data_IF_170936758891
#
_entry.id   IF_170936758891
#
_cell.length_a   1.000
_cell.length_b   1.000
_cell.length_c   1.000
_cell.angle_alpha   90.00
_cell.angle_beta   90.00
_cell.angle_gamma   90.00
#
_symmetry.space_group_name_H-M   'P 1'
#
loop_
_entity.id
_entity.type
_entity.pdbx_description
1 polymer ?
#
# COMPACT_ATOMS: atom_id res chain seq x y z
N UNK A 1 -13.18 41.34 -63.49
CA UNK A 1 -11.71 40.76 -62.80
C UNK A 1 -11.81 40.47 -61.35
N UNK A 2 -12.42 40.37 -60.35
CA UNK A 2 -12.50 40.95 -59.22
C UNK A 2 -12.97 40.14 -58.02
N UNK A 3 -13.89 38.92 -58.76
CA UNK A 3 -14.49 37.35 -57.78
C UNK A 3 -13.47 36.64 -57.71
N UNK A 4 -11.89 36.48 -58.00
CA UNK A 4 -11.08 35.36 -57.70
C UNK A 4 -10.11 35.88 -56.63
N UNK A 5 -10.18 37.06 -56.31
CA UNK A 5 -9.12 37.37 -55.14
C UNK A 5 -9.80 37.44 -53.71
N UNK A 6 -11.08 37.53 -53.66
CA UNK A 6 -11.80 36.97 -52.44
C UNK A 6 -12.32 35.39 -51.75
N UNK A 7 -12.07 34.88 -52.86
CA UNK A 7 -11.78 32.98 -53.08
C UNK A 7 -10.60 32.77 -52.36
N UNK A 8 -9.28 33.01 -52.76
CA UNK A 8 -8.03 33.31 -52.12
C UNK A 8 -8.14 33.32 -50.64
N UNK A 9 -8.94 34.61 -50.40
CA UNK A 9 -8.06 35.36 -49.17
C UNK A 9 -8.93 34.24 -48.23
N UNK A 10 -10.34 33.60 -48.45
CA UNK A 10 -11.39 33.48 -47.39
C UNK A 10 -10.65 31.83 -47.00
N UNK A 11 -10.11 31.11 -48.08
CA UNK A 11 -9.65 29.89 -48.06
C UNK A 11 -8.04 29.94 -47.12
N UNK A 12 -7.45 31.15 -47.53
CA UNK A 12 -6.15 31.12 -46.57
C UNK A 12 -6.70 31.47 -45.07
N UNK A 13 -7.76 32.56 -44.65
CA UNK A 13 -8.07 32.41 -43.27
C UNK A 13 -8.77 31.46 -42.53
N UNK A 14 -9.60 30.75 -43.08
CA UNK A 14 -9.39 28.88 -43.14
C UNK A 14 -8.62 28.36 -42.75
N UNK A 15 -7.65 27.86 -43.39
CA UNK A 15 -6.23 27.68 -43.35
C UNK A 15 -5.60 27.63 -41.96
N UNK A 16 -5.52 29.33 -41.52
CA UNK A 16 -4.74 29.42 -40.70
C UNK A 16 -5.64 29.13 -39.72
N UNK A 17 -6.92 29.39 -39.33
CA UNK A 17 -7.94 29.40 -38.46
C UNK A 17 -7.71 27.58 -38.26
N UNK A 18 -7.80 26.27 -39.23
CA UNK A 18 -7.61 25.05 -38.60
C UNK A 18 -6.15 24.47 -38.23
N UNK A 19 -5.04 25.64 -38.47
CA UNK A 19 -3.83 25.28 -38.13
C UNK A 19 -3.71 25.86 -36.66
N UNK A 20 -4.87 27.01 -36.12
CA UNK A 20 -4.59 27.16 -34.94
C UNK A 20 -5.47 26.00 -34.10
N UNK A 21 -6.45 26.05 -35.00
CA UNK A 21 -7.34 24.79 -34.26
C UNK A 21 -6.88 22.93 -33.76
N UNK A 22 -5.89 23.05 -34.60
CA UNK A 22 -5.03 21.95 -34.42
C UNK A 22 -3.78 22.17 -32.91
N UNK A 23 -3.21 23.48 -32.94
CA UNK A 23 -2.08 23.67 -32.47
C UNK A 23 -2.94 23.74 -30.29
N UNK A 24 -3.98 24.19 -30.43
CA UNK A 24 -4.96 24.11 -29.64
C UNK A 24 -5.47 22.87 -29.17
N UNK A 25 -6.12 21.94 -29.90
CA UNK A 25 -5.73 20.63 -29.54
C UNK A 25 -4.97 19.72 -29.20
N UNK A 26 -4.02 19.84 -29.85
CA UNK A 26 -2.79 19.05 -30.14
C UNK A 26 -1.51 19.48 -28.62
N UNK A 27 -2.00 20.75 -28.23
CA UNK A 27 -1.59 21.30 -26.51
C UNK A 27 -2.17 20.63 -25.52
N UNK A 28 -3.50 19.99 -25.98
CA UNK A 28 -4.24 19.89 -24.71
C UNK A 28 -4.12 18.20 -24.35
N UNK A 29 -3.97 17.47 -25.75
CA UNK A 29 -3.33 15.91 -25.70
C UNK A 29 -1.83 15.66 -25.20
N UNK A 30 -0.67 16.27 -24.90
CA UNK A 30 0.56 15.89 -25.02
C UNK A 30 0.80 16.77 -23.10
N UNK A 31 -0.16 16.44 -22.10
CA UNK A 31 0.12 16.71 -20.92
C UNK A 31 0.44 14.96 -20.55
N UNK A 32 0.91 14.51 -20.47
CA UNK A 32 1.32 12.73 -20.01
C UNK A 32 2.05 13.89 -18.76
N UNK A 33 1.16 13.07 -17.40
CA UNK A 33 1.42 13.39 -16.07
C UNK A 33 2.59 12.27 -15.92
N UNK A 34 3.93 12.92 -15.66
CA UNK A 34 4.94 11.98 -14.99
C UNK A 34 4.65 11.71 -13.41
N UNK A 35 3.93 10.83 -13.64
CA UNK A 35 3.50 9.83 -12.66
C UNK A 35 4.89 9.11 -11.99
N UNK A 36 5.57 9.77 -11.51
CA UNK A 36 6.62 10.04 -10.32
C UNK A 36 5.79 9.25 -9.29
N UNK A 37 6.58 7.92 -8.99
CA UNK A 37 5.97 6.64 -7.82
C UNK A 37 5.94 7.95 -6.78
N UNK A 38 5.08 7.85 -5.62
CA UNK A 38 5.19 9.18 -4.52
C UNK A 38 6.22 8.26 -3.58
N UNK A 39 6.81 9.00 -3.16
CA UNK A 39 8.27 8.81 -2.58
C UNK A 39 7.90 7.73 -1.55
N UNK A 40 6.82 7.39 -0.76
CA UNK A 40 6.09 6.11 0.40
C UNK A 40 6.27 4.97 -0.69
N UNK A 41 5.93 4.88 -2.43
CA UNK A 41 5.40 3.86 -2.89
C UNK A 41 7.04 2.93 -3.44
N UNK A 42 8.22 4.09 -3.81
CA UNK A 42 9.45 3.70 -3.53
C UNK A 42 10.18 3.00 -2.64
N UNK A 43 9.84 3.89 -1.40
CA UNK A 43 10.09 3.14 0.12
C UNK A 43 9.72 1.86 0.03
N UNK A 44 8.47 1.75 -0.03
CA UNK A 44 7.60 0.52 0.26
C UNK A 44 8.45 -0.78 -0.81
N UNK A 45 8.55 -0.50 -2.41
CA UNK A 45 8.70 -1.13 -3.36
C UNK A 45 10.89 -1.76 -2.76
N UNK A 46 11.55 -0.71 -2.37
CA UNK A 46 12.70 -0.61 -1.85
C UNK A 46 13.05 -1.47 -0.91
N UNK A 47 11.96 -1.63 -0.12
CA UNK A 47 12.31 -1.91 1.44
C UNK A 47 11.67 -3.62 1.20
N UNK A 48 10.96 -3.75 -0.18
CA UNK A 48 10.36 -5.43 -0.49
C UNK A 48 10.79 -5.65 -1.07
N UNK A 49 11.55 -5.38 -2.06
CA UNK A 49 12.59 -6.03 -2.82
C UNK A 49 13.73 -7.32 -2.47
N UNK A 50 14.42 -6.94 -1.55
CA UNK A 50 15.40 -7.98 -1.12
C UNK A 50 14.82 -8.70 -0.20
N UNK A 51 13.29 -8.77 0.61
CA UNK A 51 12.77 -9.80 1.16
C UNK A 51 11.80 -10.68 0.24
N UNK A 52 11.40 -10.12 -1.24
CA UNK A 52 11.06 -10.91 -1.92
C UNK A 52 11.78 -12.01 -2.85
N UNK A 53 12.99 -12.33 -2.61
CA UNK A 53 13.66 -13.32 -3.07
C UNK A 53 12.88 -14.59 -2.71
N UNK A 54 12.92 -15.54 -3.97
CA UNK A 54 13.58 -15.61 -5.03
C UNK A 54 12.65 -14.48 -6.02
N UNK A 55 12.18 -13.65 -5.91
CA UNK A 55 11.12 -12.75 -7.35
C UNK A 55 11.88 -11.42 -7.08
N UNK A 56 12.26 -11.10 -8.42
CA UNK A 56 12.40 -9.48 -8.93
C UNK A 56 11.79 -8.78 -8.64
N UNK A 57 10.48 -8.76 -8.17
CA UNK A 57 9.28 -7.56 -8.32
C UNK A 57 8.40 -8.69 -6.99
N UNK A 58 7.52 -7.89 -6.85
CA UNK A 58 6.39 -7.40 -5.81
C UNK A 58 5.20 -8.17 -6.87
N UNK A 59 4.74 -10.07 -6.18
CA UNK A 59 3.86 -10.39 -6.77
C UNK A 59 2.37 -9.86 -6.54
N UNK A 60 2.03 -8.83 -7.35
CA UNK A 60 0.55 -8.21 -7.41
C UNK A 60 -0.54 -9.15 -7.06
N UNK A 61 -0.40 -10.45 -7.92
CA UNK A 61 -1.46 -11.24 -7.44
C UNK A 61 -1.42 -11.72 -6.16
N UNK A 62 -0.91 -12.13 -4.91
CA UNK A 62 -0.68 -12.12 -4.15
C UNK A 62 -1.00 -11.06 -3.07
N UNK A 63 -0.31 -9.79 -3.32
CA UNK A 63 -1.18 -8.56 -2.88
C UNK A 63 -2.50 -8.89 -3.04
N UNK A 64 -3.28 -8.96 -4.16
CA UNK A 64 -4.92 -8.64 -4.29
C UNK A 64 -4.95 -10.07 -3.64
N UNK A 65 -4.62 -11.03 -3.22
CA UNK A 65 -5.09 -12.16 -2.84
C UNK A 65 -5.31 -11.90 -0.80
N UNK A 66 -4.02 -11.39 -0.36
CA UNK A 66 -4.10 -10.95 0.78
C UNK A 66 -4.86 -9.95 1.20
N UNK A 67 -4.80 -8.86 0.64
CA UNK A 67 -5.94 -7.93 0.39
C UNK A 67 -7.53 -8.29 0.21
N UNK A 68 -7.71 -9.18 -0.49
CA UNK A 68 -8.77 -9.42 -0.32
C UNK A 68 -9.45 -10.60 0.79
N UNK A 69 -8.58 -10.91 1.09
CA UNK A 69 -8.59 -12.38 2.43
C UNK A 69 -8.93 -11.46 3.51
N UNK A 70 -7.99 -10.02 3.76
CA UNK A 70 -8.32 -9.01 4.77
C UNK A 70 -9.12 -8.48 5.01
N UNK A 71 -9.91 -8.03 3.53
CA UNK A 71 -11.13 -7.47 3.45
C UNK A 71 -11.85 -8.44 3.94
N UNK A 72 -12.28 -9.37 3.95
CA UNK A 72 -13.08 -10.68 3.90
C UNK A 72 -12.90 -11.12 5.14
N UNK A 73 -12.18 -11.30 6.10
CA UNK A 73 -11.69 -11.77 7.04
C UNK A 73 -11.55 -10.06 8.67
N UNK A 74 -11.66 -9.12 7.97
CA UNK A 74 -12.05 -7.92 8.66
C UNK A 74 -13.49 -7.96 9.38
N UNK A 75 -13.21 -8.15 10.39
CA UNK A 75 -14.74 -8.56 11.45
C UNK A 75 -15.40 -7.19 11.69
N UNK A 76 -16.43 -6.96 10.72
CA UNK A 76 -17.28 -6.16 11.01
C UNK A 76 -17.74 -6.06 12.33
N UNK A 77 -18.09 -6.83 12.71
CA UNK A 77 -17.38 -7.38 14.79
C UNK A 77 -17.09 -6.24 15.74
N UNK A 78 -15.79 -5.47 15.43
CA UNK A 78 -15.02 -4.92 15.52
C UNK A 78 -15.56 -3.16 15.58
N UNK A 79 -16.08 -3.22 14.66
CA UNK A 79 -16.70 -2.06 14.93
C UNK A 79 -17.96 -1.90 15.52
N UNK A 80 -18.71 -3.04 15.92
CA UNK A 80 -20.19 -2.60 16.54
C UNK A 80 -20.33 -2.52 17.87
N UNK A 81 -19.38 -3.32 18.92
CA UNK A 81 -19.47 -3.38 20.58
C UNK A 81 -18.09 -1.95 20.60
N UNK A 82 -18.71 -1.35 21.97
CA UNK A 82 -18.10 -0.52 22.77
C UNK A 82 -17.36 -1.27 23.81
N UNK A 83 -17.54 -2.70 23.54
CA UNK A 83 -17.29 -2.90 25.08
C UNK A 83 -15.59 -3.79 24.52
N UNK A 84 -14.62 -3.48 24.97
CA UNK A 84 -13.56 -4.24 24.64
C UNK A 84 -13.87 -5.70 24.97
N UNK A 85 -12.98 -6.14 23.44
CA UNK A 85 -13.24 -7.98 24.08
C UNK A 85 -11.86 -8.09 25.24
N UNK A 86 -12.38 -9.00 25.98
CA UNK A 86 -11.23 -8.93 27.21
C UNK A 86 -10.58 -9.98 26.54
N UNK A 87 -8.84 -9.50 27.47
CA UNK A 87 -7.89 -9.89 26.90
C UNK A 87 -8.17 -11.19 26.94
N UNK A 88 -7.39 -12.11 25.73
CA UNK A 88 -7.10 -13.65 25.85
C UNK A 88 -6.04 -13.99 25.52
N UNK A 89 -4.92 -14.91 25.90
CA UNK A 89 -3.83 -15.25 25.40
C UNK A 89 -3.85 -16.31 24.23
N UNK A 90 -3.41 -15.07 23.12
CA UNK A 90 -2.83 -15.91 21.66
C UNK A 90 -1.85 -17.78 21.86
N UNK A 91 -1.72 -17.50 23.61
CA UNK A 91 -0.33 -18.39 23.25
C UNK A 91 1.26 -18.18 22.43
N UNK A 92 2.09 -19.20 22.63
CA UNK A 92 2.64 -19.87 21.46
C UNK A 92 2.51 -20.80 21.42
N UNK A 93 1.09 -20.48 20.01
CA UNK A 93 0.55 -22.08 19.24
C UNK A 93 1.83 -22.67 18.32
N UNK A 94 3.00 -22.39 18.12
CA UNK A 94 3.99 -23.03 17.53
C UNK A 94 5.15 -22.78 17.66
N UNK A 95 5.82 -21.85 18.21
CA UNK A 95 7.04 -21.71 18.85
C UNK A 95 6.99 -21.33 20.24
N UNK A 96 7.62 -22.00 21.01
CA UNK A 96 7.37 -21.54 22.82
C UNK A 96 8.24 -20.26 23.33
N UNK A 97 8.18 -19.77 23.97
CA UNK A 97 9.33 -18.65 24.51
C UNK A 97 10.44 -19.37 25.35
N UNK A 98 11.17 -18.45 25.42
CA UNK A 98 12.80 -18.87 25.86
C UNK A 98 12.68 -17.94 27.56
N UNK A 99 12.73 -19.23 28.39
CA UNK A 99 13.06 -19.17 29.61
C UNK A 99 14.59 -18.91 30.17
N UNK A 100 14.81 -17.84 30.71
CA UNK A 100 16.37 -17.49 31.32
C UNK A 100 16.41 -18.03 32.72
N UNK A 101 15.81 -17.62 33.52
CA UNK A 101 15.55 -18.26 34.74
C UNK A 101 14.13 -18.71 35.76
N UNK A 102 14.37 -19.51 36.17
CA UNK A 102 13.46 -19.93 37.81
C UNK A 102 13.44 -19.51 38.94
N UNK A 103 12.99 -19.04 39.70
CA UNK A 103 13.02 -19.21 41.27
C UNK A 103 12.55 -19.70 42.04
N UNK A 104 11.78 -20.13 43.15
CA UNK A 104 11.20 -21.39 43.79
C UNK A 104 10.95 -20.51 45.18
N UNK A 105 9.70 -20.07 45.36
CA UNK A 105 9.81 -19.14 46.66
C UNK A 105 10.17 -20.07 48.00
N UNK A 106 11.33 -19.50 48.68
CA UNK A 106 11.67 -20.65 49.80
C UNK A 106 10.40 -20.42 50.99
N UNK A 107 9.14 -19.55 51.33
CA UNK A 107 8.39 -19.81 52.22
C UNK A 107 7.17 -20.49 51.63
N UNK A 108 7.20 -20.94 50.53
CA UNK A 108 6.27 -21.89 50.10
C UNK A 108 6.40 -22.51 48.63
N UNK A 109 7.23 -23.45 48.51
CA UNK A 109 7.82 -24.17 47.19
C UNK A 109 6.70 -24.58 46.25
N UNK A 110 5.41 -24.19 46.38
CA UNK A 110 4.22 -24.16 45.80
C UNK A 110 4.44 -22.94 44.91
N UNK A 111 4.72 -21.87 45.22
CA UNK A 111 5.06 -20.78 44.13
C UNK A 111 6.23 -20.69 43.37
N UNK A 112 6.18 -20.92 42.17
CA UNK A 112 7.69 -20.49 41.27
C UNK A 112 7.27 -19.31 40.18
N UNK A 113 8.28 -18.78 40.07
CA UNK A 113 8.54 -17.36 39.23
C UNK A 113 9.26 -17.75 38.11
N UNK A 114 8.81 -17.31 36.89
CA UNK A 114 9.78 -17.78 35.73
C UNK A 114 10.05 -16.15 35.23
N UNK A 115 11.20 -16.03 34.72
CA UNK A 115 11.95 -15.08 34.14
C UNK A 115 11.68 -15.15 32.46
N UNK A 116 10.82 -14.74 31.73
CA UNK A 116 11.50 -14.91 30.15
C UNK A 116 12.16 -13.90 29.54
N UNK A 117 13.16 -14.38 28.16
CA UNK A 117 13.75 -13.28 27.43
C UNK A 117 13.19 -11.94 27.06
N UNK A 118 12.16 -11.79 26.80
CA UNK A 118 11.18 -10.96 26.30
C UNK A 118 9.73 -10.60 26.77
N UNK A 119 9.53 -11.55 27.63
CA UNK A 119 7.39 -11.75 27.84
C UNK A 119 7.43 -11.20 29.44
N UNK A 120 8.49 -10.76 29.94
CA UNK A 120 8.43 -10.75 31.79
C UNK A 120 8.71 -11.41 32.14
N UNK A 121 8.00 -11.13 33.22
CA UNK A 121 8.04 -12.27 34.98
C UNK A 121 6.73 -12.88 34.59
N UNK A 122 6.59 -14.17 35.17
CA UNK A 122 5.55 -15.02 35.27
C UNK A 122 5.29 -15.40 36.72
#
# INVERSE_FOLDING_TARGET
>A
MTKLSGKRKSQIIFKTFLIVLIFLFGSFTFFEEENNPTSAFELINNWSLPRNYPFNSFPSQALLKAKNFSKKNLNKKLLKTNEPDPWKSIGPNNIGGRTLCIAINPKNPETIYAGSAGGGLW
#
